data_IF_095909913325
#
_entry.id   IF_095909913325
#
_cell.length_a   1.000
_cell.length_b   1.000
_cell.length_c   1.000
_cell.angle_alpha   90.00
_cell.angle_beta   90.00
_cell.angle_gamma   90.00
#
_symmetry.space_group_name_H-M   'P 1'
#
loop_
_entity.id
_entity.type
_entity.pdbx_description
1 polymer ?
#
# COMPACT_ATOMS: atom_id res chain seq x y z
N UNK A 1 26.40 2.94 -8.69
CA UNK A 1 25.71 4.22 -8.44
C UNK A 1 24.51 4.16 -9.88
N UNK A 2 25.05 4.38 -10.88
CA UNK A 2 23.97 4.83 -12.19
C UNK A 2 22.96 3.19 -12.29
N UNK A 3 23.68 2.61 -12.26
CA UNK A 3 22.91 1.06 -12.74
C UNK A 3 22.03 0.57 -11.23
N UNK A 4 21.91 1.61 -10.55
CA UNK A 4 20.63 1.13 -9.22
C UNK A 4 19.54 1.82 -9.67
N UNK A 5 19.76 3.51 -9.68
CA UNK A 5 18.63 4.44 -10.86
C UNK A 5 18.16 3.97 -11.47
N UNK A 6 18.66 3.58 -12.48
CA UNK A 6 17.96 3.14 -13.99
C UNK A 6 17.21 1.47 -14.04
N UNK A 7 18.11 0.84 -12.44
CA UNK A 7 16.95 0.04 -12.38
C UNK A 7 15.62 -0.04 -11.79
N UNK A 8 15.85 1.04 -10.63
CA UNK A 8 14.70 1.26 -9.85
C UNK A 8 13.57 1.67 -10.97
N UNK A 9 14.13 3.09 -11.72
CA UNK A 9 13.31 3.62 -12.90
C UNK A 9 12.28 2.43 -13.40
N UNK A 10 13.38 1.27 -13.47
CA UNK A 10 12.70 0.43 -14.64
C UNK A 10 12.10 -0.14 -14.10
N UNK A 11 11.70 -0.48 -12.46
CA UNK A 11 10.83 -1.15 -11.75
C UNK A 11 9.48 -0.23 -11.28
N UNK A 12 9.82 0.72 -11.46
CA UNK A 12 9.15 1.31 -11.26
C UNK A 12 7.76 1.95 -12.62
N UNK A 13 8.25 1.93 -13.65
CA UNK A 13 7.65 2.01 -14.65
C UNK A 13 7.31 0.70 -14.79
N UNK A 14 7.83 -0.67 -15.02
CA UNK A 14 7.16 -2.11 -14.67
C UNK A 14 5.77 -2.02 -14.15
N UNK A 15 6.02 -1.94 -13.12
CA UNK A 15 5.09 -1.42 -11.44
C UNK A 15 3.71 -1.08 -12.09
N UNK A 16 3.64 -0.13 -12.70
CA UNK A 16 2.69 1.15 -13.28
C UNK A 16 2.14 0.53 -14.65
N UNK A 17 2.90 0.21 -15.16
CA UNK A 17 2.21 -0.87 -16.72
C UNK A 17 1.24 -1.89 -16.07
N UNK A 18 1.71 -2.84 -15.18
CA UNK A 18 1.07 -3.71 -14.51
C UNK A 18 0.02 -3.29 -13.59
N UNK A 19 0.03 -2.27 -13.10
CA UNK A 19 -1.49 -1.74 -12.57
C UNK A 19 -2.29 -1.60 -13.75
N UNK A 20 -1.63 -0.92 -14.20
CA UNK A 20 -2.88 -0.12 -15.27
C UNK A 20 -3.75 -1.05 -16.19
N UNK A 21 -2.98 -2.59 -16.76
CA UNK A 21 -3.52 -3.75 -17.33
C UNK A 21 -4.47 -4.25 -16.09
N UNK A 22 -3.65 -4.64 -14.90
CA UNK A 22 -5.06 -5.04 -13.99
C UNK A 22 -6.26 -4.60 -13.43
N UNK A 23 -6.42 -3.27 -13.53
CA UNK A 23 -7.14 -2.11 -13.32
C UNK A 23 -8.10 -2.14 -14.85
N UNK A 24 -8.15 -1.97 -15.95
CA UNK A 24 -8.88 -2.47 -17.43
C UNK A 24 -9.37 -3.71 -17.03
N UNK A 25 -8.82 -4.75 -16.52
CA UNK A 25 -9.28 -5.77 -16.53
C UNK A 25 -10.30 -5.97 -15.04
N UNK A 26 -10.30 -5.39 -14.26
CA UNK A 26 -10.89 -5.14 -12.94
C UNK A 26 -12.38 -4.64 -13.13
N UNK A 27 -12.41 -4.06 -14.08
CA UNK A 27 -13.23 -2.55 -14.79
C UNK A 27 -13.82 -3.98 -15.56
N UNK A 28 -13.39 -4.87 -16.71
CA UNK A 28 -14.02 -5.66 -17.61
C UNK A 28 -14.78 -6.58 -16.99
N UNK A 29 -14.69 -7.28 -15.67
CA UNK A 29 -15.23 -8.50 -14.52
C UNK A 29 -16.80 -8.06 -14.05
N UNK A 30 -17.64 -8.23 -13.95
CA UNK A 30 -18.59 -8.10 -13.22
C UNK A 30 -18.66 -9.12 -12.06
N UNK A 31 -18.09 -9.63 -11.41
CA UNK A 31 -18.14 -10.61 -9.91
C UNK A 31 -17.39 -9.42 -9.33
N UNK A 32 -17.99 -9.06 -8.61
CA UNK A 32 -17.46 -7.98 -7.23
C UNK A 32 -15.80 -8.38 -7.14
N UNK A 33 -16.55 -9.18 -6.17
CA UNK A 33 -14.93 -9.61 -5.45
C UNK A 33 -13.45 -10.01 -6.21
N UNK A 34 -14.16 -10.52 -7.01
CA UNK A 34 -12.87 -10.44 -7.91
C UNK A 34 -12.12 -9.64 -8.75
N UNK A 35 -13.14 -9.07 -9.23
CA UNK A 35 -13.35 -7.04 -9.73
C UNK A 35 -12.35 -5.87 -8.20
N UNK A 36 -12.77 -6.68 -7.43
CA UNK A 36 -12.23 -5.77 -6.63
C UNK A 36 -10.61 -6.53 -6.02
N UNK A 37 -10.51 -7.80 -5.81
CA UNK A 37 -9.08 -8.20 -5.45
C UNK A 37 -8.84 -7.87 -6.18
N UNK A 38 -8.64 -7.66 -8.04
CA UNK A 38 -7.81 -7.34 -8.88
C UNK A 38 -7.62 -5.75 -8.82
N UNK A 39 -8.60 -5.04 -8.81
CA UNK A 39 -8.05 -3.80 -8.25
C UNK A 39 -7.47 -3.04 -7.31
N UNK A 40 -7.34 -3.85 -6.28
CA UNK A 40 -6.29 -3.96 -5.42
C UNK A 40 -4.89 -4.19 -5.40
N UNK A 41 -4.62 -5.49 -6.60
CA UNK A 41 -3.41 -5.92 -6.64
C UNK A 41 -3.10 -4.94 -7.46
N UNK A 42 -3.30 -4.01 -8.56
CA UNK A 42 -2.98 -3.00 -9.34
C UNK A 42 -3.01 -1.60 -7.97
N UNK A 43 -3.71 -1.49 -7.18
CA UNK A 43 -3.13 -0.58 -6.10
C UNK A 43 -1.79 -0.51 -5.80
N UNK A 44 -1.81 -1.97 -5.51
CA UNK A 44 -0.43 -2.47 -4.47
C UNK A 44 0.47 -2.13 -5.81
N UNK A 45 0.32 -2.50 -7.58
CA UNK A 45 1.52 -2.17 -8.03
C UNK A 45 1.90 -0.71 -8.59
N UNK A 46 0.69 0.09 -8.51
CA UNK A 46 0.70 1.74 -7.59
C UNK A 46 1.81 1.90 -6.47
N UNK A 47 1.52 1.36 -5.50
CA UNK A 47 2.40 1.39 -4.63
C UNK A 47 3.89 1.60 -4.68
N UNK A 48 4.50 -0.17 -5.15
CA UNK A 48 5.31 -0.21 -5.40
C UNK A 48 6.13 0.70 -6.48
N UNK A 49 5.24 1.08 -7.29
CA UNK A 49 5.72 2.03 -8.56
C UNK A 49 6.11 3.25 -7.74
N UNK A 50 6.06 4.21 -7.49
CA UNK A 50 6.11 5.26 -6.48
C UNK A 50 7.15 4.45 -5.36
N UNK A 51 7.41 3.68 -4.95
CA UNK A 51 8.71 3.26 -4.01
C UNK A 51 9.40 3.49 -4.91
N UNK A 52 9.89 2.73 -5.66
CA UNK A 52 10.80 2.52 -6.81
C UNK A 52 11.40 3.79 -6.71
N UNK A 53 10.18 4.51 -7.76
CA UNK A 53 10.46 6.21 -8.04
C UNK A 53 11.60 7.07 -6.80
N UNK A 54 10.71 6.88 -5.65
CA UNK A 54 11.46 7.61 -4.26
C UNK A 54 12.83 7.08 -4.29
N UNK A 55 13.23 5.82 -4.28
CA UNK A 55 14.60 4.92 -4.41
C UNK A 55 15.16 6.03 -4.94
N UNK A 56 14.86 5.68 -6.51
CA UNK A 56 15.76 6.19 -7.38
C UNK A 56 16.13 7.80 -7.07
N UNK A 57 15.27 8.92 -6.49
CA UNK A 57 15.69 9.74 -6.29
C UNK A 57 16.28 10.06 -4.65
N UNK A 58 16.62 9.36 -3.81
CA UNK A 58 17.46 9.19 -2.95
C UNK A 58 18.53 9.00 -3.24
N UNK A 59 18.67 7.91 -4.14
CA UNK A 59 20.33 7.45 -4.48
C UNK A 59 20.85 8.87 -5.93
N UNK A 60 19.99 9.40 -6.31
CA UNK A 60 20.08 10.87 -6.99
C UNK A 60 19.82 12.58 -5.70
N UNK A 61 20.19 12.04 -4.54
CA UNK A 61 20.12 13.08 -3.42
C UNK A 61 19.33 14.00 -3.77
N UNK A 62 18.46 13.68 -4.27
CA UNK A 62 17.02 15.15 -4.51
C UNK A 62 15.95 14.95 -3.82
N UNK A 63 16.50 14.34 -2.27
CA UNK A 63 15.43 15.06 -1.55
C UNK A 63 15.26 16.40 -0.63
N UNK A 64 13.93 17.27 -0.69
CA UNK A 64 14.21 18.24 -0.03
C UNK A 64 13.88 18.40 1.15
N UNK A 65 14.17 19.10 1.97
CA UNK A 65 14.01 19.08 3.30
C UNK A 65 12.67 19.94 3.89
N UNK A 66 12.39 18.69 4.92
CA UNK A 66 10.86 18.56 5.39
C UNK A 66 11.37 20.04 6.17
N UNK A 67 9.91 20.99 6.02
CA UNK A 67 9.48 21.86 7.15
C UNK A 67 9.00 21.31 8.92
N UNK A 68 9.40 21.97 9.76
CA UNK A 68 8.57 22.16 11.24
C UNK A 68 7.38 21.48 10.78
N UNK A 69 6.55 22.46 10.40
CA UNK A 69 4.95 22.62 9.90
C UNK A 69 4.42 21.15 9.16
N UNK A 70 5.58 20.69 8.16
CA UNK A 70 4.90 19.16 7.64
C UNK A 70 5.54 18.03 8.66
N UNK A 71 6.35 17.94 9.40
CA UNK A 71 6.90 17.26 10.46
C UNK A 71 5.95 17.01 11.89
N UNK A 72 5.31 17.96 12.09
CA UNK A 72 3.88 18.46 12.92
C UNK A 72 3.32 17.73 12.34
N UNK A 73 2.73 17.55 10.76
CA UNK A 73 1.02 17.69 10.36
C UNK A 73 1.47 16.08 10.09
N UNK A 74 2.44 15.29 9.47
CA UNK A 74 3.13 14.33 9.81
C UNK A 74 2.69 13.14 10.54
N UNK A 75 4.03 13.64 12.03
CA UNK A 75 3.52 13.04 13.34
C UNK A 75 2.13 12.66 13.61
N UNK A 76 1.28 13.92 13.96
CA UNK A 76 0.17 13.55 14.25
C UNK A 76 -1.16 12.94 13.51
N UNK A 77 -0.82 13.09 11.94
CA UNK A 77 -1.50 11.93 11.35
C UNK A 77 -0.80 10.71 11.27
N UNK A 78 0.47 10.26 11.33
CA UNK A 78 0.61 8.85 11.70
C UNK A 78 0.21 8.28 13.09
N UNK A 79 0.24 9.28 13.81
CA UNK A 79 -0.47 8.48 15.53
C UNK A 79 -1.67 8.15 15.15
N UNK A 80 -2.83 8.90 14.66
CA UNK A 80 -4.18 8.76 14.13
C UNK A 80 -4.29 7.75 13.94
N UNK A 81 -3.42 7.27 12.55
CA UNK A 81 -3.83 6.39 11.65
C UNK A 81 -2.80 4.75 12.76
N UNK A 82 -1.97 4.91 13.11
CA UNK A 82 -1.44 4.15 14.46
C UNK A 82 -2.68 3.05 14.78
N UNK A 83 -3.22 4.30 15.57
CA UNK A 83 -4.59 3.85 16.71
C UNK A 83 -5.89 3.46 15.44
N UNK A 84 -5.88 3.75 14.49
CA UNK A 84 -7.03 3.59 13.58
C UNK A 84 -6.91 1.95 12.97
N UNK A 85 -5.49 1.43 12.52
CA UNK A 85 -5.05 0.52 12.45
C UNK A 85 -5.05 -0.48 12.95
N UNK A 86 -4.69 -0.20 14.50
CA UNK A 86 -5.37 -0.79 15.50
C UNK A 86 -6.85 -1.82 15.79
N UNK A 87 -7.45 -0.30 15.33
CA UNK A 87 -8.59 -0.84 15.29
C UNK A 87 -9.43 -1.48 13.95
N UNK A 88 -9.12 -1.41 13.18
CA UNK A 88 -9.41 -2.41 11.94
C UNK A 88 -8.81 -3.60 11.79
N UNK A 89 -7.55 -4.03 12.43
CA UNK A 89 -6.66 -5.34 12.58
C UNK A 89 -8.11 -6.26 13.95
N UNK A 90 -8.07 -5.30 14.98
CA UNK A 90 -9.62 -6.01 15.92
C UNK A 90 -10.57 -6.85 14.70
N UNK A 91 -11.19 -5.47 14.29
CA UNK A 91 -12.69 -5.59 13.35
C UNK A 91 -12.22 -6.70 12.26
N UNK A 92 -11.00 -6.70 11.70
CA UNK A 92 -10.98 -7.69 10.50
C UNK A 92 -11.19 -8.92 10.96
N UNK A 93 -10.27 -9.09 12.42
CA UNK A 93 -10.29 -10.46 13.11
C UNK A 93 -11.39 -10.82 13.44
N UNK A 94 -12.17 -10.18 14.37
CA UNK A 94 -13.82 -10.46 14.61
C UNK A 94 -15.10 -10.58 13.46
N UNK A 95 -14.42 -10.02 12.46
CA UNK A 95 -15.05 -10.25 11.07
C UNK A 95 -15.02 -12.13 10.81
N UNK A 96 -13.69 -12.03 10.40
CA UNK A 96 -13.28 -13.67 10.45
C UNK A 96 -13.68 -14.89 10.94
N UNK A 97 -13.86 -14.81 12.25
CA UNK A 97 -14.58 -15.26 13.22
C UNK A 97 -16.25 -15.56 13.03
N UNK A 98 -16.76 -14.80 12.60
CA UNK A 98 -17.97 -14.30 12.36
C UNK A 98 -18.47 -14.96 10.77
N UNK A 99 -17.79 -14.86 10.18
CA UNK A 99 -18.37 -15.02 8.31
C UNK A 99 -17.66 -16.80 8.03
N UNK A 100 -19.24 -17.14 6.98
CA UNK A 100 -18.75 -18.22 6.92
C UNK A 100 -18.56 -18.32 5.05
N UNK A 101 -18.76 -17.76 4.90
CA UNK A 101 -19.00 -17.70 3.33
C UNK A 101 -16.93 -17.38 2.62
N UNK A 102 -16.44 -18.66 2.35
CA UNK A 102 -15.19 -18.44 1.82
C UNK A 102 -14.60 -17.59 1.02
N UNK A 103 -15.37 -16.61 -0.04
CA UNK A 103 -14.48 -15.88 0.05
C UNK A 103 -14.73 -14.60 0.26
N UNK A 104 -15.74 -14.43 1.10
CA UNK A 104 -15.27 -13.04 2.05
C UNK A 104 -14.19 -13.37 2.99
N UNK A 105 -13.73 -14.53 3.25
CA UNK A 105 -12.65 -14.80 4.45
C UNK A 105 -11.49 -14.27 3.73
N UNK A 106 -11.31 -14.67 1.97
CA UNK A 106 -10.05 -14.51 1.53
C UNK A 106 -9.63 -12.86 1.40
N UNK A 107 -10.81 -12.38 1.58
CA UNK A 107 -10.69 -10.95 1.05
C UNK A 107 -10.95 -10.51 2.59
N UNK A 108 -10.84 -10.64 3.61
CA UNK A 108 -10.92 -10.20 5.40
C UNK A 108 -9.26 -10.53 5.52
N UNK A 109 -8.86 -11.77 4.60
CA UNK A 109 -7.59 -11.74 5.14
C UNK A 109 -6.67 -10.97 4.88
N UNK A 110 -6.68 -10.63 3.51
CA UNK A 110 -5.99 -9.77 2.46
C UNK A 110 -6.06 -8.15 3.31
N UNK A 111 -7.17 -8.05 3.75
CA UNK A 111 -7.17 -6.54 4.50
C UNK A 111 -6.89 -7.18 5.59
N UNK A 112 -6.73 -7.83 6.44
CA UNK A 112 -6.31 -8.14 7.59
C UNK A 112 -4.19 -7.93 7.74
N UNK A 113 -4.02 -8.37 6.83
CA UNK A 113 -2.54 -8.62 6.08
C UNK A 113 -1.99 -7.55 5.95
N UNK A 114 -2.71 -6.30 5.41
CA UNK A 114 -2.37 -5.27 4.41
C UNK A 114 -2.48 -3.86 6.23
N UNK A 115 -3.42 -4.23 7.29
CA UNK A 115 -3.31 -3.41 7.90
C UNK A 115 -2.30 -3.69 8.99
N UNK A 116 -2.03 -4.96 9.14
CA UNK A 116 -0.63 -5.54 10.08
C UNK A 116 0.41 -4.65 9.79
N UNK A 117 0.65 -4.83 8.29
CA UNK A 117 2.49 -4.39 7.51
C UNK A 117 1.86 -3.01 7.38
N UNK A 118 1.06 -2.65 7.33
CA UNK A 118 0.23 -0.64 7.05
C UNK A 118 0.91 -0.58 8.81
N UNK A 119 0.22 -0.81 10.06
CA UNK A 119 0.77 -0.89 11.33
C UNK A 119 2.26 -0.97 11.46
N UNK A 120 2.65 -1.61 11.19
CA UNK A 120 4.11 -1.83 11.36
C UNK A 120 4.79 -0.92 11.24
N UNK A 121 4.63 -0.66 9.42
CA UNK A 121 5.43 0.58 8.87
C UNK A 121 4.91 2.04 9.56
N UNK A 122 4.02 2.04 9.97
CA UNK A 122 3.60 3.52 10.53
C UNK A 122 4.34 3.47 11.83
N UNK A 123 4.78 2.39 12.66
CA UNK A 123 5.35 2.82 14.05
C UNK A 123 6.99 3.07 13.65
N UNK A 124 7.65 1.89 12.78
CA UNK A 124 8.70 1.73 12.12
C UNK A 124 8.99 3.44 11.97
N UNK A 125 8.00 4.07 10.99
CA UNK A 125 8.57 6.14 10.57
C UNK A 125 8.32 6.51 11.53
N UNK A 126 7.37 6.43 12.67
CA UNK A 126 7.42 7.45 13.52
C UNK A 126 8.63 7.29 14.98
N UNK A 127 9.48 6.42 14.93
CA UNK A 127 10.69 6.16 15.99
C UNK A 127 11.68 6.72 15.46
#
# INVERSE_FOLDING_TARGET
MEGLVSLYRRYAELELRYAEELQKLSESIKHPVLSALLAAVANDSRKHSRMYSALAELVERATPAISEEDLRTISSTVERHIEMEASMVRTAKELLEKVEDVRAKLVLEAILRDEVDHHKLLVTIRD
#
